data_IF_705314284578
#
_entry.id   IF_705314284578
#
_cell.length_a   1.000
_cell.length_b   1.000
_cell.length_c   1.000
_cell.angle_alpha   90.00
_cell.angle_beta   90.00
_cell.angle_gamma   90.00
#
_symmetry.space_group_name_H-M   'P 1'
#
loop_
_entity.id
_entity.type
_entity.pdbx_description
1 polymer ?
#
# COMPACT_ATOMS: atom_id res chain seq x y z
N UNK A 1 41.99 -47.95 9.00
CA UNK A 1 40.84 -47.85 9.26
C UNK A 1 40.63 -46.02 9.39
N UNK A 2 40.02 -46.10 8.25
CA UNK A 2 40.25 -44.35 7.93
C UNK A 2 38.54 -43.63 8.25
N UNK A 3 38.89 -43.00 9.06
CA UNK A 3 37.68 -42.35 10.33
C UNK A 3 36.73 -41.22 9.02
N UNK A 4 36.18 -41.94 8.19
CA UNK A 4 35.76 -40.44 7.09
C UNK A 4 34.75 -39.44 8.05
N UNK A 5 34.74 -38.49 8.71
CA UNK A 5 34.42 -37.61 9.47
C UNK A 5 33.05 -37.18 8.23
N UNK A 6 32.31 -37.56 8.07
CA UNK A 6 30.48 -37.06 7.52
C UNK A 6 30.53 -35.39 7.70
N UNK A 7 30.73 -34.60 6.92
CA UNK A 7 30.67 -33.19 7.26
C UNK A 7 29.24 -32.88 7.32
N UNK A 8 28.54 -32.20 7.88
CA UNK A 8 27.19 -32.22 7.92
C UNK A 8 26.80 -31.03 7.28
N UNK A 9 26.09 -31.24 5.76
CA UNK A 9 25.87 -30.67 4.89
C UNK A 9 24.65 -29.63 5.54
N UNK A 10 25.05 -28.35 5.59
CA UNK A 10 24.39 -26.80 6.45
C UNK A 10 22.88 -27.33 5.42
N UNK A 11 21.42 -27.25 6.28
CA UNK A 11 20.13 -27.25 5.74
C UNK A 11 20.18 -25.96 5.23
N UNK A 12 19.77 -25.80 4.02
CA UNK A 12 19.22 -24.59 2.88
C UNK A 12 18.54 -24.06 4.15
N UNK A 13 18.78 -23.03 5.03
CA UNK A 13 17.79 -22.85 5.51
C UNK A 13 16.82 -21.85 4.57
N UNK A 14 15.25 -22.14 4.21
CA UNK A 14 14.40 -21.44 3.34
C UNK A 14 14.27 -19.85 4.02
N UNK A 15 14.88 -19.08 2.42
CA UNK A 15 15.31 -17.58 2.60
C UNK A 15 13.85 -17.15 2.65
N UNK A 16 12.83 -16.58 3.59
CA UNK A 16 12.30 -15.02 3.71
C UNK A 16 12.31 -14.10 2.78
N UNK A 17 11.54 -13.89 1.40
CA UNK A 17 11.67 -12.87 0.97
C UNK A 17 10.45 -12.03 0.81
N UNK A 18 10.29 -10.87 1.54
CA UNK A 18 9.22 -10.00 1.15
C UNK A 18 9.09 -9.16 0.43
N UNK A 19 7.85 -8.98 -0.64
CA UNK A 19 7.57 -8.39 -1.58
C UNK A 19 6.44 -6.96 -0.98
N UNK A 20 6.88 -5.60 -1.39
CA UNK A 20 6.40 -4.47 -0.58
C UNK A 20 6.16 -3.43 -1.72
N UNK A 21 5.18 -3.10 -1.69
CA UNK A 21 3.96 -1.91 -2.10
C UNK A 21 3.06 -1.03 -1.86
N UNK A 22 3.39 0.40 -2.41
CA UNK A 22 2.04 1.18 -1.75
C UNK A 22 0.91 1.10 -2.77
N UNK A 23 0.28 2.01 -2.05
CA UNK A 23 -0.90 2.45 -2.92
C UNK A 23 -1.77 3.94 -2.51
N UNK A 24 -1.95 4.87 -2.72
CA UNK A 24 -2.69 6.01 -2.47
C UNK A 24 -1.63 7.10 -2.37
N UNK A 25 -0.80 7.21 -3.11
CA UNK A 25 0.26 8.49 -3.36
C UNK A 25 -0.49 9.47 -3.66
N UNK A 26 -1.53 9.55 -5.08
CA UNK A 26 -2.28 10.37 -5.48
C UNK A 26 -3.50 10.92 -5.22
N UNK A 27 -4.47 10.30 -4.54
CA UNK A 27 -5.19 10.77 -3.76
C UNK A 27 -5.79 12.02 -2.92
N UNK A 28 -6.38 12.84 -2.70
CA UNK A 28 -6.31 14.07 -1.96
C UNK A 28 -6.99 13.65 -0.63
N UNK A 29 -7.79 12.73 -0.59
CA UNK A 29 -8.26 12.04 0.40
C UNK A 29 -7.61 10.33 0.82
N UNK A 30 -8.11 10.46 2.17
CA UNK A 30 -8.06 9.19 2.93
C UNK A 30 -6.12 8.48 3.33
N UNK A 31 -5.86 7.42 3.74
CA UNK A 31 -4.26 7.17 3.89
C UNK A 31 -3.49 6.67 2.58
N UNK A 32 -2.35 7.01 3.12
CA UNK A 32 -0.93 6.05 2.09
C UNK A 32 -1.00 4.53 2.96
N UNK A 33 -1.18 3.50 2.11
CA UNK A 33 -1.54 2.15 2.49
C UNK A 33 -0.35 1.32 1.74
N UNK A 34 0.44 0.76 3.10
CA UNK A 34 1.53 -0.35 1.95
C UNK A 34 0.94 -2.10 2.97
N UNK A 35 1.02 -2.79 1.41
CA UNK A 35 1.50 -4.05 1.90
C UNK A 35 2.52 -4.36 1.95
N UNK A 36 3.49 -5.69 3.29
CA UNK A 36 4.33 -6.70 2.83
C UNK A 36 3.71 -8.11 2.71
N UNK A 37 4.07 -8.85 1.73
CA UNK A 37 4.31 -10.28 1.34
C UNK A 37 5.20 -11.28 1.20
N UNK A 38 5.59 -11.85 2.46
CA UNK A 38 5.88 -13.22 2.20
C UNK A 38 5.52 -14.53 1.79
N UNK A 39 5.25 -14.85 0.23
CA UNK A 39 5.04 -16.15 -0.30
C UNK A 39 5.18 -17.52 0.11
N UNK A 40 4.88 -18.47 -0.03
CA UNK A 40 5.16 -19.82 0.47
C UNK A 40 5.39 -20.31 -0.95
N UNK A 41 6.05 -20.73 -1.47
CA UNK A 41 7.02 -21.58 -2.44
C UNK A 41 6.69 -22.39 -2.54
N UNK A 42 5.80 -23.38 -1.53
CA UNK A 42 4.91 -24.61 -1.45
C UNK A 42 3.79 -24.43 -2.02
N UNK A 43 2.69 -23.39 -1.83
CA UNK A 43 1.47 -22.24 -2.50
C UNK A 43 1.67 -22.04 -3.11
N UNK A 44 2.19 -21.94 -4.67
CA UNK A 44 2.33 -20.92 -5.80
C UNK A 44 0.88 -20.69 -6.13
N UNK A 45 0.73 -19.18 -6.10
CA UNK A 45 -0.87 -18.37 -6.57
C UNK A 45 0.01 -17.96 -7.97
N UNK A 46 -1.21 -18.36 -8.86
CA UNK A 46 -1.24 -18.09 -10.21
C UNK A 46 -1.73 -16.55 -10.59
N UNK A 47 -1.50 -15.98 -11.62
CA UNK A 47 -2.00 -14.85 -12.26
C UNK A 47 -1.67 -13.61 -11.82
N UNK A 48 -1.23 -13.68 -10.85
CA UNK A 48 -0.09 -12.33 -9.70
C UNK A 48 0.20 -11.85 -11.08
N UNK A 49 -0.23 -10.48 -10.95
CA UNK A 49 0.41 -8.88 -12.37
C UNK A 49 -0.15 -7.59 -11.82
N UNK A 50 0.32 -6.83 -12.29
CA UNK A 50 -0.08 -5.20 -12.07
C UNK A 50 -1.36 -5.16 -11.78
N UNK A 51 -1.95 -4.59 -10.47
CA UNK A 51 -3.33 -4.81 -10.14
C UNK A 51 -4.11 -4.30 -10.53
N UNK A 52 -3.39 -2.40 -11.45
CA UNK A 52 -4.47 -2.28 -12.33
C UNK A 52 -4.63 -2.93 -13.42
N UNK A 53 -4.25 -3.57 -13.97
CA UNK A 53 -3.73 -4.81 -15.31
C UNK A 53 -5.49 -5.64 -15.52
N UNK A 54 -5.91 -5.72 -14.13
CA UNK A 54 -6.44 -7.09 -13.87
C UNK A 54 -8.23 -6.37 -13.37
N UNK A 55 -9.35 -7.00 -13.50
CA UNK A 55 -10.60 -6.95 -12.86
C UNK A 55 -10.44 -6.60 -12.03
N UNK A 56 -11.44 -5.74 -11.27
CA UNK A 56 -11.76 -5.63 -9.92
C UNK A 56 -12.31 -7.31 -8.85
N UNK A 57 -12.93 -7.97 -9.60
CA UNK A 57 -13.37 -9.19 -9.43
C UNK A 57 -12.37 -10.11 -8.90
N UNK A 58 -11.49 -10.14 -10.25
CA UNK A 58 -10.14 -10.96 -10.34
C UNK A 58 -9.08 -10.76 -9.16
N UNK A 59 -9.09 -9.27 -8.82
CA UNK A 59 -8.24 -8.67 -7.68
C UNK A 59 -8.75 -8.84 -6.23
N UNK A 60 -10.07 -9.38 -6.07
CA UNK A 60 -10.66 -9.34 -4.68
C UNK A 60 -10.10 -10.77 -4.71
N UNK A 61 -10.53 -12.11 -5.43
CA UNK A 61 -10.19 -13.44 -5.13
C UNK A 61 -9.17 -13.54 -5.41
N UNK A 62 -8.10 -12.57 -5.95
CA UNK A 62 -6.38 -12.98 -6.04
C UNK A 62 -5.86 -12.71 -4.25
N UNK A 63 -6.59 -11.39 -4.11
CA UNK A 63 -6.29 -11.05 -2.43
C UNK A 63 -6.76 -11.91 -1.14
N UNK A 64 -7.73 -13.13 -1.46
CA UNK A 64 -8.10 -13.50 -0.50
C UNK A 64 -7.61 -14.84 -0.53
N UNK A 65 -7.11 -15.20 -2.09
CA UNK A 65 -6.15 -16.53 -2.27
C UNK A 65 -4.73 -16.31 -1.42
N UNK A 66 -3.84 -14.28 -1.45
CA UNK A 66 -3.01 -14.40 -0.69
C UNK A 66 -3.30 -14.24 0.61
N UNK A 67 -3.54 -13.64 0.94
CA UNK A 67 -4.19 -14.10 2.40
C UNK A 67 -4.24 -15.43 2.98
N UNK A 68 -4.57 -16.08 2.21
CA UNK A 68 -4.75 -17.93 2.77
C UNK A 68 -3.53 -18.24 2.45
N UNK A 69 -2.55 -18.65 1.43
CA UNK A 69 -1.42 -18.80 0.90
C UNK A 69 -0.38 -18.23 1.44
N UNK A 70 -0.27 -17.39 1.52
CA UNK A 70 1.15 -17.12 1.80
C UNK A 70 1.50 -16.57 3.07
N UNK A 71 2.99 -17.21 3.55
CA UNK A 71 3.66 -17.16 4.81
C UNK A 71 3.19 -16.08 5.65
N UNK A 72 3.12 -14.59 5.44
CA UNK A 72 3.20 -13.60 5.99
C UNK A 72 2.72 -12.60 5.28
N UNK A 73 1.37 -11.83 5.49
CA UNK A 73 0.77 -10.83 4.59
C UNK A 73 0.77 -9.78 6.33
N UNK A 74 1.23 -8.41 5.88
CA UNK A 74 0.64 -7.39 6.63
C UNK A 74 0.82 -6.08 6.08
N UNK A 75 -0.39 -5.07 6.82
CA UNK A 75 -0.55 -3.74 5.78
C UNK A 75 0.07 -2.65 7.20
N UNK A 76 0.80 -1.74 6.53
CA UNK A 76 1.20 -0.37 7.11
C UNK A 76 0.17 0.68 6.87
N UNK A 77 0.06 1.58 7.64
CA UNK A 77 -0.27 2.95 6.80
C UNK A 77 -0.05 4.02 7.45
N UNK A 78 -0.11 5.40 6.90
CA UNK A 78 -0.09 6.42 7.48
C UNK A 78 -0.91 7.49 7.07
N UNK A 79 -1.95 8.25 7.85
CA UNK A 79 -2.79 8.43 8.21
C UNK A 79 -2.65 10.07 7.11
N UNK A 80 -3.84 10.66 7.56
CA UNK A 80 -3.92 12.45 6.97
C UNK A 80 -2.82 13.25 7.08
N UNK A 81 -3.08 12.92 8.68
CA UNK A 81 -2.47 13.78 9.63
C UNK A 81 -0.84 13.83 9.10
N UNK A 82 -0.29 12.38 9.10
CA UNK A 82 1.06 11.88 9.31
C UNK A 82 1.46 12.43 7.34
N UNK A 83 0.46 12.03 6.51
CA UNK A 83 1.04 12.63 5.19
C UNK A 83 1.37 14.34 5.25
N UNK A 84 0.32 15.17 5.77
CA UNK A 84 -0.16 16.55 5.92
C UNK A 84 1.35 16.96 6.80
N UNK A 85 2.21 16.21 7.81
CA UNK A 85 3.05 16.91 7.92
C UNK A 85 4.33 16.26 7.56
N UNK A 86 4.69 14.93 7.07
CA UNK A 86 5.56 14.36 6.43
C UNK A 86 6.13 14.53 5.31
N UNK A 87 5.01 15.33 4.36
CA UNK A 87 4.66 14.61 3.10
C UNK A 87 4.52 13.55 2.83
N UNK A 88 3.74 12.82 1.52
CA UNK A 88 3.19 11.67 0.97
C UNK A 88 4.48 10.71 0.88
N UNK A 89 5.46 11.44 0.38
CA UNK A 89 6.73 10.05 0.13
C UNK A 89 7.07 9.50 1.45
N UNK A 90 7.39 10.60 2.15
CA UNK A 90 7.97 10.43 3.45
C UNK A 90 7.06 9.19 4.73
N UNK A 91 5.53 10.03 4.61
CA UNK A 91 4.43 8.98 5.27
C UNK A 91 4.29 7.43 4.44
N UNK A 92 4.75 7.45 2.79
CA UNK A 92 4.80 5.92 2.43
C UNK A 92 5.76 5.11 2.83
N UNK A 93 6.86 5.93 2.97
CA UNK A 93 8.09 5.21 4.02
C UNK A 93 7.85 4.95 5.16
N UNK A 94 6.49 5.06 6.02
CA UNK A 94 6.57 5.02 7.31
C UNK A 94 5.64 4.09 7.59
N UNK A 95 4.66 3.75 6.39
CA UNK A 95 3.70 2.78 6.01
C UNK A 95 4.61 1.40 5.51
N UNK A 96 5.34 1.97 4.93
CA UNK A 96 6.47 0.43 4.43
C UNK A 96 6.82 -0.74 5.75
N UNK A 97 7.69 0.86 6.71
CA UNK A 97 8.07 0.04 7.74
C UNK A 97 6.94 -0.41 8.63
N UNK A 98 5.85 0.33 8.61
CA UNK A 98 4.80 -0.52 9.56
C UNK A 98 4.36 -1.71 9.27
N UNK A 99 4.36 -1.81 7.75
CA UNK A 99 4.16 -3.12 7.38
C UNK A 99 4.92 -3.90 7.19
N UNK A 100 6.65 -3.79 6.86
CA UNK A 100 7.50 -4.70 7.65
C UNK A 100 7.25 -5.02 9.05
N UNK A 101 7.09 -4.10 9.80
CA UNK A 101 7.35 -4.39 11.42
C UNK A 101 6.09 -5.37 11.47
N UNK A 102 4.97 -5.55 11.26
CA UNK A 102 3.96 -6.21 11.05
C UNK A 102 3.54 -7.59 10.71
N UNK A 103 5.09 -7.47 10.16
CA UNK A 103 4.71 -9.52 9.59
C UNK A 103 4.94 -10.41 10.73
N UNK A 104 4.67 -11.70 10.49
CA UNK A 104 4.84 -12.51 11.74
C UNK A 104 6.34 -13.43 11.34
N UNK A 105 6.68 -12.92 10.46
CA UNK A 105 8.08 -13.87 10.00
C UNK A 105 9.31 -13.12 9.63
N UNK A 106 10.34 -12.51 9.81
CA UNK A 106 11.53 -11.75 9.91
C UNK A 106 11.55 -12.17 8.57
N UNK A 107 11.85 -10.61 7.72
CA UNK A 107 12.19 -11.34 6.07
C UNK A 107 13.41 -11.30 6.02
N UNK A 108 14.36 -12.27 5.25
CA UNK A 108 15.95 -12.08 4.97
C UNK A 108 16.23 -11.27 3.78
N UNK A 109 15.29 -10.85 3.43
CA UNK A 109 15.66 -10.06 2.20
C UNK A 109 13.89 -9.06 1.73
N UNK A 110 14.16 -7.60 1.32
CA UNK A 110 13.26 -7.00 1.07
C UNK A 110 13.17 -6.22 -0.72
N UNK A 111 12.46 -6.64 -1.10
CA UNK A 111 11.72 -5.65 -2.46
C UNK A 111 10.60 -5.35 -2.36
N UNK A 112 11.14 -3.91 -2.88
CA UNK A 112 10.04 -3.36 -2.82
C UNK A 112 9.86 -2.42 -3.95
N UNK A 113 8.80 -2.03 -4.71
CA UNK A 113 8.38 -1.71 -5.47
C UNK A 113 8.75 -0.01 -6.08
N UNK A 114 9.15 0.45 -6.62
CA UNK A 114 9.96 1.52 -7.36
C UNK A 114 11.39 2.11 -7.31
N UNK A 115 11.75 3.14 -7.01
CA UNK A 115 13.30 3.31 -7.64
C UNK A 115 13.79 3.58 -5.53
N UNK A 116 13.27 4.12 -4.76
CA UNK A 116 13.46 4.49 -3.63
C UNK A 116 12.96 3.12 -2.78
N UNK A 117 14.49 3.34 -1.59
CA UNK A 117 13.77 2.73 -0.16
C UNK A 117 13.54 3.68 0.69
N UNK A 118 12.62 2.91 1.74
CA UNK A 118 13.01 3.47 3.26
C UNK A 118 14.39 3.03 3.60
N UNK A 119 14.11 4.20 4.98
CA UNK A 119 15.54 3.53 6.05
C UNK A 119 14.95 2.65 6.81
N UNK A 120 15.29 1.63 6.37
CA UNK A 120 14.97 0.01 7.47
C UNK A 120 16.85 -0.85 7.30
N UNK A 121 16.42 -1.76 8.06
CA UNK A 121 17.30 -2.47 8.78
C UNK A 121 17.69 -4.08 7.97
N UNK A 122 17.24 -4.26 6.93
CA UNK A 122 16.72 -5.28 6.21
C UNK A 122 17.72 -4.94 5.12
N UNK A 123 18.55 -6.03 4.34
CA UNK A 123 18.74 -6.26 3.20
C UNK A 123 17.67 -5.80 2.48
N UNK A 124 17.81 -4.83 1.78
CA UNK A 124 16.43 -4.28 0.10
C UNK A 124 17.14 -4.15 -0.49
N UNK A 125 15.93 -4.55 -1.98
CA UNK A 125 16.17 -3.45 -3.45
C UNK A 125 15.17 -2.96 -3.57
N UNK A 126 15.26 -1.60 -4.33
CA UNK A 126 13.97 -1.21 -5.26
C UNK A 126 14.17 -2.03 -6.05
N UNK A 127 12.49 -2.08 -7.07
CA UNK A 127 12.56 -2.69 -8.14
C UNK A 127 11.66 -1.81 -8.93
N UNK A 128 11.95 -1.30 -10.10
CA UNK A 128 11.01 -0.44 -10.94
C UNK A 128 10.19 -1.00 -11.57
N UNK A 129 8.83 -1.23 -11.45
CA UNK A 129 7.45 -1.82 -12.07
C UNK A 129 7.94 -3.47 -11.51
N UNK A 130 8.10 -3.75 -10.11
CA UNK A 130 8.04 -4.60 -9.68
C UNK A 130 6.51 -5.35 -9.37
N UNK A 131 5.70 -4.44 -9.05
CA UNK A 131 4.47 -4.62 -9.28
C UNK A 131 3.97 -6.47 -10.42
N UNK A 132 4.75 -5.65 -12.00
CA UNK A 132 5.16 -6.66 -13.01
C UNK A 132 5.51 -7.48 -13.32
N UNK A 133 6.59 -7.78 -12.21
CA UNK A 133 7.66 -8.81 -12.74
C UNK A 133 8.18 -9.54 -11.57
N UNK A 134 8.05 -9.29 -10.20
CA UNK A 134 7.94 -9.91 -9.37
C UNK A 134 6.94 -10.74 -8.18
N UNK A 135 6.68 -11.62 -8.20
CA UNK A 135 5.39 -12.06 -7.61
C UNK A 135 4.65 -11.80 -6.36
N UNK A 136 6.02 -11.26 -5.40
CA UNK A 136 5.80 -10.73 -3.96
C UNK A 136 5.36 -9.37 -4.25
N UNK A 137 6.07 -9.04 -4.70
CA UNK A 137 5.64 -7.29 -5.09
C UNK A 137 3.69 -7.30 -5.53
N UNK A 138 4.12 -8.03 -6.76
CA UNK A 138 2.57 -8.18 -7.38
C UNK A 138 1.61 -8.61 -6.43
N UNK A 139 1.78 -9.91 -5.51
CA UNK A 139 0.36 -9.85 -4.49
C UNK A 139 0.44 -8.56 -3.32
N UNK A 140 1.87 -8.27 -2.84
CA UNK A 140 1.51 -7.14 -2.06
C UNK A 140 0.75 -6.13 -2.98
N UNK A 141 0.81 -5.60 -4.09
CA UNK A 141 -0.07 -4.47 -4.86
C UNK A 141 -1.03 -4.93 -4.53
N UNK A 142 -1.68 -6.10 -5.14
CA UNK A 142 -3.46 -6.79 -5.44
C UNK A 142 -3.81 -6.32 -3.54
N UNK A 143 -3.18 -7.01 -2.39
CA UNK A 143 -3.61 -6.70 -1.38
C UNK A 143 -3.86 -5.12 -0.62
N UNK A 144 -2.82 -4.51 -1.31
CA UNK A 144 -3.16 -2.94 -0.48
C UNK A 144 -4.42 -2.75 -1.46
N UNK A 145 -4.37 -2.77 -3.06
CA UNK A 145 -5.25 -2.00 -3.35
C UNK A 145 -6.77 -2.10 -3.39
N UNK A 146 -6.60 -4.00 -2.49
CA UNK A 146 -8.60 -4.18 -2.15
C UNK A 146 -7.99 -3.33 -1.24
N UNK A 147 -8.07 -3.97 -0.34
CA UNK A 147 -7.42 -3.03 1.25
C UNK A 147 -8.12 -1.98 1.29
N UNK A 148 -7.42 -0.52 0.61
CA UNK A 148 -7.69 0.86 0.30
C UNK A 148 -8.62 1.17 -0.14
N UNK A 149 -9.28 0.29 -1.61
CA UNK A 149 -10.35 0.35 -2.40
C UNK A 149 -11.50 0.45 -0.69
N UNK A 150 -11.52 -0.80 -0.20
CA UNK A 150 -12.62 -0.73 0.97
C UNK A 150 -12.32 -0.27 2.10
N UNK A 151 -11.66 0.62 2.78
CA UNK A 151 -11.31 1.72 3.21
C UNK A 151 -11.92 2.84 2.72
N UNK A 152 -11.66 3.51 1.84
CA UNK A 152 -12.96 4.58 1.11
C UNK A 152 -13.48 4.26 0.80
N UNK A 153 -14.44 3.09 0.23
CA UNK A 153 -16.00 2.74 0.51
C UNK A 153 -16.45 3.22 1.65
N UNK A 154 -16.03 2.21 2.77
CA UNK A 154 -16.38 2.95 4.38
C UNK A 154 -16.06 4.52 4.37
N UNK A 155 -15.67 4.75 4.13
CA UNK A 155 -15.07 6.58 4.01
C UNK A 155 -16.09 7.18 3.60
N UNK A 156 -16.76 6.83 2.06
CA UNK A 156 -18.01 7.40 2.03
C UNK A 156 -19.45 7.34 2.94
N UNK A 157 -19.37 6.32 3.84
CA UNK A 157 -20.26 6.15 4.76
C UNK A 157 -20.58 7.61 5.87
N UNK A 158 -19.31 7.54 6.12
CA UNK A 158 -18.90 8.90 6.89
C UNK A 158 -19.07 10.35 6.67
N UNK A 159 -18.38 10.22 4.95
CA UNK A 159 -18.37 11.48 4.54
C UNK A 159 -19.33 11.62 3.40
N UNK A 160 -20.58 11.37 3.38
CA UNK A 160 -21.64 11.02 2.01
C UNK A 160 -21.54 12.39 1.57
N UNK A 161 -21.27 12.29 -0.20
CA UNK A 161 -21.81 12.82 -0.85
C UNK A 161 -20.31 13.69 -1.75
N UNK A 162 -19.09 13.51 -1.38
CA UNK A 162 -17.49 13.16 -1.73
C UNK A 162 -17.43 12.11 -3.20
N UNK A 163 -17.94 11.35 -2.77
CA UNK A 163 -18.04 10.03 -3.87
C UNK A 163 -16.44 9.12 -3.93
N UNK A 164 -16.34 9.11 -2.93
CA UNK A 164 -15.18 8.37 -2.47
C UNK A 164 -15.48 6.53 -2.70
N UNK A 165 -16.73 6.63 -2.82
CA UNK A 165 -16.64 4.80 -3.36
C UNK A 165 -16.73 4.49 -4.55
N UNK A 166 -16.78 5.55 -4.95
CA UNK A 166 -16.56 5.66 -6.53
C UNK A 166 -15.15 5.82 -7.16
N UNK A 167 -14.81 7.41 -6.65
CA UNK A 167 -13.11 7.67 -7.29
C UNK A 167 -11.91 7.44 -6.42
N UNK A 168 -12.40 6.63 -4.70
CA UNK A 168 -11.23 6.24 -4.18
C UNK A 168 -10.33 7.71 -3.54
N UNK A 169 -10.84 8.68 -3.76
CA UNK A 169 -10.10 9.93 -3.00
C UNK A 169 -9.47 10.38 -4.29
N UNK A 170 -9.29 9.63 -5.77
CA UNK A 170 -8.45 10.62 -6.48
C UNK A 170 -9.46 11.82 -7.53
N UNK A 171 -8.65 12.21 -7.61
CA UNK A 171 -8.86 14.29 -8.22
C UNK A 171 -9.76 14.37 -9.17
N UNK A 172 -10.94 13.50 -9.44
CA UNK A 172 -11.64 13.73 -10.77
C UNK A 172 -12.45 15.15 -10.46
N UNK A 173 -13.34 15.41 -11.45
CA UNK A 173 -13.75 15.93 -11.52
C UNK A 173 -15.51 16.41 -10.90
N UNK A 174 -15.45 14.96 -10.38
CA UNK A 174 -16.57 14.72 -9.47
C UNK A 174 -15.98 15.17 -8.41
N UNK A 175 -14.67 14.83 -7.44
CA UNK A 175 -14.02 14.95 -6.41
C UNK A 175 -13.85 16.99 -6.01
N UNK A 176 -13.02 17.39 -7.04
CA UNK A 176 -12.92 18.39 -7.52
C UNK A 176 -14.14 19.36 -7.05
N UNK A 177 -15.59 18.74 -8.11
CA UNK A 177 -16.97 19.99 -7.37
C UNK A 177 -17.14 19.47 -6.42
N UNK A 178 -17.20 18.21 -5.46
CA UNK A 178 -17.72 18.01 -4.00
C UNK A 178 -16.67 19.38 -2.98
N UNK A 179 -15.56 18.83 -3.38
CA UNK A 179 -14.55 20.01 -2.68
C UNK A 179 -14.91 21.73 -2.99
N UNK A 180 -15.25 22.15 -3.71
CA UNK A 180 -15.65 23.35 -4.20
C UNK A 180 -17.35 23.74 -2.98
N UNK A 181 -17.59 22.70 -3.32
CA UNK A 181 -19.32 23.14 -2.99
C UNK A 181 -19.76 22.47 -1.41
N UNK A 182 -19.21 21.68 -0.49
CA UNK A 182 -18.94 21.45 0.49
C UNK A 182 -17.74 21.89 1.19
N UNK A 183 -16.48 22.35 0.46
CA UNK A 183 -15.24 22.20 1.52
C UNK A 183 -14.54 20.59 1.36
N UNK A 184 -13.40 20.84 2.06
CA UNK A 184 -12.96 19.61 2.78
C UNK A 184 -13.08 18.54 4.15
N UNK A 185 -13.57 17.72 4.27
CA UNK A 185 -13.93 17.16 5.26
C UNK A 185 -12.43 16.14 6.45
N UNK A 186 -12.67 16.22 6.94
CA UNK A 186 -11.66 15.59 7.86
C UNK A 186 -10.67 14.91 7.24
N UNK A 187 -10.71 14.04 6.23
CA UNK A 187 -10.65 12.77 5.64
C UNK A 187 -9.49 13.45 4.44
N UNK A 188 -9.25 14.91 4.30
CA UNK A 188 -8.70 15.21 3.06
C UNK A 188 -7.59 16.04 3.74
N UNK A 189 -6.25 15.43 2.55
CA UNK A 189 -5.18 15.81 2.95
C UNK A 189 -4.96 17.45 2.32
N UNK A 190 -4.44 18.19 3.83
CA UNK A 190 -4.28 19.72 3.78
C UNK A 190 -3.38 20.26 3.00
N UNK A 191 -2.27 19.47 2.90
CA UNK A 191 -0.69 20.13 2.48
C UNK A 191 -1.21 20.13 0.59
N UNK A 192 -2.19 19.17 0.31
CA UNK A 192 -2.80 18.89 -1.11
C UNK A 192 -2.89 20.39 -1.96
N UNK A 193 -2.44 20.89 -3.12
CA UNK A 193 -2.79 22.28 -3.47
C UNK A 193 -4.59 22.36 -4.05
N UNK A 194 -4.94 21.00 -4.60
CA UNK A 194 -6.67 21.28 -4.62
C UNK A 194 -7.30 21.60 -3.38
N UNK A 195 -6.86 20.92 -2.47
CA UNK A 195 -7.77 20.90 -0.81
C UNK A 195 -7.31 22.24 -0.11
N UNK A 196 -6.07 22.70 -0.36
CA UNK A 196 -5.46 24.25 0.21
C UNK A 196 -6.54 25.03 -0.59
N UNK A 197 -6.69 24.87 -2.00
CA UNK A 197 -7.40 26.43 -2.72
C UNK A 197 -9.00 25.79 -1.92
N UNK A 198 -9.48 24.96 -1.69
CA UNK A 198 -11.21 24.57 -1.35
C UNK A 198 -10.77 25.23 -0.14
N UNK A 199 -10.00 25.19 1.09
CA UNK A 199 -10.12 25.73 1.66
C UNK A 199 -9.76 27.64 1.96
N UNK A 200 -9.22 27.74 1.08
CA UNK A 200 -9.15 29.49 0.95
C UNK A 200 -10.09 30.04 0.60
N UNK A 201 -10.88 29.45 -0.16
CA UNK A 201 -12.47 29.47 -1.27
C UNK A 201 -13.62 29.75 0.59
N UNK A 202 -13.46 29.15 0.94
CA UNK A 202 -14.02 28.70 2.58
C UNK A 202 -14.19 30.04 3.36
N UNK A 203 -12.99 30.30 3.90
CA UNK A 203 -12.80 31.25 4.81
C UNK A 203 -13.47 32.71 4.32
N UNK A 204 -13.40 32.77 2.80
CA UNK A 204 -13.42 34.06 1.69
C UNK A 204 -15.45 34.41 1.53
N UNK A 205 -15.94 33.28 2.33
CA UNK A 205 -17.58 33.49 2.38
C UNK A 205 -18.07 33.68 3.40
N UNK A 206 -17.14 33.46 4.86
CA UNK A 206 -17.69 33.36 5.76
C UNK A 206 -17.34 34.77 6.62
N UNK A 207 -16.61 35.56 5.48
CA UNK A 207 -16.31 37.47 5.77
C UNK A 207 -17.75 38.24 5.13
N UNK A 208 -18.04 38.79 6.13
CA UNK A 208 -19.45 39.57 5.76
C UNK A 208 -19.51 40.89 5.32
#
# INVERSE_FOLDING_TARGET
MENSAEIPTKSKSTRYVAGVDEVGIGPLAGPVLTCAVILDPAQPIQGLADSKSISEKRRQALAEEIQQRALSVSIGRASVEEIDELNVLKASHLAMRRALAGLSLEPDHVLVDGNKLPEMDYSAEAIVQGDKTVDSISAASIVAKVTRDEELIALALDYPGYGFESHKGYPTAQHRRALRTMGPCPAHRRSYAPVQAALANTVSRDDP
#
